data_IF_550130863737
#
_entry.id   IF_550130863737
#
_cell.length_a   1.000
_cell.length_b   1.000
_cell.length_c   1.000
_cell.angle_alpha   90.00
_cell.angle_beta   90.00
_cell.angle_gamma   90.00
#
_symmetry.space_group_name_H-M   'P 1'
#
loop_
_entity.id
_entity.type
_entity.pdbx_description
1 polymer ?
#
# COMPACT_ATOMS: atom_id res chain seq x y z
N UNK A 1 -6.75 -0.92 -27.65
CA UNK A 1 -5.40 -1.10 -28.11
C UNK A 1 -5.34 -2.61 -27.62
N UNK A 2 -4.90 -3.37 -28.03
CA UNK A 2 -4.66 -5.27 -27.58
C UNK A 2 -3.40 -4.83 -26.64
N UNK A 3 -2.96 -5.24 -25.44
CA UNK A 3 -1.40 -5.49 -24.63
C UNK A 3 -1.13 -6.36 -24.47
N UNK A 4 0.18 -6.64 -24.68
CA UNK A 4 1.03 -8.07 -24.26
C UNK A 4 1.17 -8.13 -22.87
N UNK A 5 1.04 -9.22 -22.22
CA UNK A 5 1.36 -9.63 -20.68
C UNK A 5 3.42 -9.16 -20.73
N UNK A 6 3.77 -8.53 -19.57
CA UNK A 6 5.35 -8.51 -20.17
C UNK A 6 5.74 -9.83 -18.80
N UNK A 7 5.04 -10.52 -18.07
CA UNK A 7 5.28 -11.39 -17.52
C UNK A 7 4.98 -12.95 -18.28
N UNK A 8 4.17 -13.13 -18.69
CA UNK A 8 3.70 -14.29 -19.46
C UNK A 8 3.64 -14.44 -20.91
N UNK A 9 4.11 -13.13 -21.40
CA UNK A 9 3.31 -12.83 -23.10
C UNK A 9 2.21 -13.20 -23.56
N UNK A 10 0.95 -13.44 -22.66
CA UNK A 10 -0.50 -13.30 -23.47
C UNK A 10 -0.70 -12.39 -24.01
N UNK A 11 -1.62 -12.21 -25.03
CA UNK A 11 -1.87 -10.79 -25.77
C UNK A 11 -3.78 -10.61 -25.05
N UNK A 12 -3.75 -9.86 -24.30
CA UNK A 12 -5.43 -9.23 -24.20
C UNK A 12 -5.29 -8.35 -25.34
N UNK A 13 -6.83 -9.13 -25.76
CA UNK A 13 -7.76 -7.56 -26.63
C UNK A 13 -8.10 -6.93 -26.39
N UNK A 14 -8.21 -7.26 -24.81
CA UNK A 14 -9.85 -5.76 -23.96
C UNK A 14 -8.28 -4.87 -23.22
N UNK A 15 -8.34 -4.07 -23.88
CA UNK A 15 -7.41 -2.54 -23.64
C UNK A 15 -8.03 -2.42 -22.10
N UNK A 16 -9.39 -2.29 -21.47
CA UNK A 16 -9.62 -2.22 -20.32
C UNK A 16 -9.14 -3.21 -19.15
N UNK A 17 -9.01 -4.33 -19.62
CA UNK A 17 -8.30 -5.55 -18.66
C UNK A 17 -6.91 -5.39 -18.07
N UNK A 18 -7.11 -4.74 -17.00
CA UNK A 18 -6.14 -4.61 -15.91
C UNK A 18 -5.29 -6.01 -15.30
N UNK A 19 -5.78 -7.00 -15.06
CA UNK A 19 -5.61 -8.27 -14.57
C UNK A 19 -5.11 -9.37 -15.87
N UNK A 20 -4.03 -9.99 -15.88
CA UNK A 20 -3.82 -10.88 -17.35
C UNK A 20 -4.41 -12.17 -16.56
N UNK A 21 -5.75 -12.65 -17.49
CA UNK A 21 -6.29 -14.03 -17.44
C UNK A 21 -5.52 -15.17 -17.09
N UNK A 22 -4.25 -15.09 -17.87
CA UNK A 22 -3.52 -16.17 -18.14
C UNK A 22 -2.62 -16.32 -16.63
N UNK A 23 -1.95 -15.37 -16.03
CA UNK A 23 -0.78 -15.43 -15.35
C UNK A 23 -1.30 -14.49 -13.88
N UNK A 24 -2.82 -13.94 -14.34
CA UNK A 24 -2.66 -13.09 -12.87
C UNK A 24 -1.69 -11.98 -12.86
N UNK A 25 -0.90 -11.39 -13.77
CA UNK A 25 -0.61 -10.23 -13.54
C UNK A 25 -1.16 -9.01 -14.05
N UNK A 26 -1.08 -7.86 -12.82
CA UNK A 26 -1.94 -7.07 -13.13
C UNK A 26 -1.24 -5.65 -13.45
N UNK A 27 -1.70 -4.86 -14.81
CA UNK A 27 -0.74 -3.84 -15.67
C UNK A 27 -1.46 -2.41 -14.70
N UNK A 28 -0.63 -1.78 -14.96
CA UNK A 28 -1.19 -0.22 -14.23
C UNK A 28 -1.41 0.09 -13.34
N UNK A 29 -0.85 -0.89 -12.11
CA UNK A 29 -0.63 -0.84 -10.62
C UNK A 29 0.79 -0.10 -10.44
N UNK A 30 0.84 1.29 -10.68
CA UNK A 30 2.11 1.83 -10.47
C UNK A 30 2.94 1.38 -9.17
N UNK A 31 3.59 1.74 -8.32
CA UNK A 31 4.31 2.13 -7.70
C UNK A 31 3.79 2.74 -6.39
N UNK A 32 3.78 2.31 -5.25
CA UNK A 32 3.41 2.79 -4.15
C UNK A 32 4.05 3.75 -3.30
N UNK A 33 4.12 4.88 -3.06
CA UNK A 33 5.40 5.45 -2.04
C UNK A 33 4.64 5.79 -0.89
N UNK A 34 5.08 5.54 0.30
CA UNK A 34 4.94 6.15 1.28
C UNK A 34 5.69 7.50 2.02
N UNK A 35 5.19 8.63 2.14
CA UNK A 35 6.02 9.67 2.25
C UNK A 35 5.90 10.36 3.99
N UNK A 36 6.92 9.77 5.23
CA UNK A 36 6.74 10.00 6.32
C UNK A 36 6.96 11.72 6.93
N UNK A 37 5.62 12.39 7.16
CA UNK A 37 5.45 13.72 7.35
C UNK A 37 7.08 14.58 8.65
N UNK A 38 7.22 13.68 9.31
CA UNK A 38 8.10 13.70 10.28
C UNK A 38 9.71 13.97 9.80
N UNK A 39 10.18 12.82 8.70
CA UNK A 39 11.31 13.26 7.99
C UNK A 39 11.69 13.53 6.82
N UNK A 40 10.22 13.88 5.93
CA UNK A 40 10.62 14.08 4.43
C UNK A 40 11.24 12.54 3.67
N UNK A 41 11.31 11.66 4.46
CA UNK A 41 11.64 10.45 3.86
C UNK A 41 10.46 9.83 3.04
N UNK A 42 11.35 8.85 2.06
CA UNK A 42 9.86 8.34 1.25
C UNK A 42 10.20 7.02 1.21
N UNK A 43 9.66 6.00 1.36
CA UNK A 43 9.37 4.12 0.61
C UNK A 43 9.09 4.13 -0.02
N UNK A 44 9.27 3.63 -0.94
CA UNK A 44 8.67 2.62 -2.42
C UNK A 44 8.81 1.39 -2.46
N UNK A 45 6.97 1.15 -2.40
CA UNK A 45 6.72 -0.18 -2.56
C UNK A 45 5.82 -0.48 -4.08
N UNK A 46 6.68 -1.57 -4.73
CA UNK A 46 6.39 -2.32 -5.59
C UNK A 46 5.78 -4.09 -5.72
N UNK A 47 5.61 -4.43 -3.99
CA UNK A 47 5.31 -5.50 -4.28
C UNK A 47 4.20 -5.58 -2.89
N UNK A 48 3.45 -6.82 -2.89
CA UNK A 48 2.74 -7.02 -1.02
C UNK A 48 3.31 -6.71 -0.34
N UNK A 49 3.56 -5.83 0.78
CA UNK A 49 4.32 -5.99 2.00
C UNK A 49 4.05 -5.59 3.15
N UNK A 50 4.11 -6.81 3.90
CA UNK A 50 4.04 -6.12 5.48
C UNK A 50 4.62 -5.00 5.93
N UNK A 51 4.02 -3.60 6.27
CA UNK A 51 4.72 -2.55 7.10
C UNK A 51 4.45 -2.50 8.57
N UNK A 52 5.66 -2.42 9.37
CA UNK A 52 5.48 -2.64 10.91
C UNK A 52 7.24 -1.88 10.97
N UNK A 53 7.20 -2.33 12.61
CA UNK A 53 8.23 -1.68 13.51
C UNK A 53 10.01 -1.30 12.44
N UNK A 54 10.16 -2.16 12.11
CA UNK A 54 11.26 -2.35 11.97
C UNK A 54 11.59 -1.34 9.90
N UNK A 55 10.74 -1.59 9.46
CA UNK A 55 10.11 -0.95 8.31
C UNK A 55 10.37 0.67 8.36
N UNK A 56 9.45 0.79 9.35
CA UNK A 56 9.17 2.37 9.75
C UNK A 56 10.02 3.30 10.03
N UNK A 57 11.10 2.32 10.95
CA UNK A 57 12.55 2.70 11.73
C UNK A 57 13.12 3.30 10.91
N UNK A 58 13.48 2.46 9.54
CA UNK A 58 14.35 2.88 8.37
C UNK A 58 14.07 4.30 7.51
N UNK A 59 12.72 4.92 7.64
CA UNK A 59 12.26 6.01 7.31
C UNK A 59 10.96 7.03 8.29
N UNK A 60 10.84 7.09 9.09
CA UNK A 60 9.05 7.44 9.56
C UNK A 60 9.72 8.30 10.86
N UNK A 61 11.42 7.76 11.18
CA UNK A 61 11.52 8.62 12.68
C UNK A 61 11.09 7.43 13.93
N UNK A 62 11.43 8.41 14.76
CA UNK A 62 10.93 7.93 16.34
C UNK A 62 9.95 7.10 17.11
N UNK A 63 8.92 7.68 16.67
CA UNK A 63 7.72 7.26 16.51
C UNK A 63 7.08 5.84 16.07
N UNK A 64 8.24 5.39 15.45
CA UNK A 64 8.18 3.69 15.32
C UNK A 64 7.92 3.20 16.01
N UNK A 65 8.45 3.06 17.52
CA UNK A 65 8.54 2.77 18.68
C UNK A 65 6.77 2.30 19.08
N UNK A 66 5.95 3.11 18.43
CA UNK A 66 4.55 2.77 18.65
C UNK A 66 3.94 1.79 17.73
N UNK A 67 4.20 1.55 16.22
CA UNK A 67 4.67 0.41 15.81
C UNK A 67 4.27 -0.83 16.35
N UNK A 68 3.27 -2.09 15.37
CA UNK A 68 3.16 -3.34 16.40
C UNK A 68 4.10 -3.66 14.22
N UNK A 69 4.67 -5.06 14.69
CA UNK A 69 5.20 -6.06 14.13
C UNK A 69 4.76 -7.51 13.36
N UNK A 70 4.46 -7.32 12.24
CA UNK A 70 3.62 -6.06 11.46
C UNK A 70 2.75 -5.38 11.84
N UNK A 71 2.39 -4.07 11.07
CA UNK A 71 1.27 -3.06 11.96
C UNK A 71 0.29 -2.94 10.73
N UNK A 72 0.46 -2.90 9.51
CA UNK A 72 -0.77 -3.02 8.51
C UNK A 72 0.27 -3.75 7.14
N UNK A 73 -0.80 -4.20 6.24
CA UNK A 73 -0.58 -4.94 5.10
C UNK A 73 -1.00 -4.21 4.02
N UNK A 74 0.22 -4.02 2.96
CA UNK A 74 -0.19 -3.27 1.60
C UNK A 74 -0.03 -4.41 0.39
N UNK A 75 -1.28 -4.27 0.17
CA UNK A 75 -1.16 -5.39 -1.09
C UNK A 75 -2.11 -4.72 -2.32
N UNK A 76 -1.38 -5.05 -3.54
CA UNK A 76 -1.89 -4.65 -4.81
C UNK A 76 -3.47 -4.91 -4.88
N UNK A 77 -4.38 -4.02 -5.42
CA UNK A 77 -5.52 -4.49 -5.30
C UNK A 77 -6.01 -4.86 -6.84
N UNK A 78 -5.35 -5.85 -7.41
CA UNK A 78 -6.03 -6.29 -8.59
C UNK A 78 -7.62 -5.85 -9.32
N UNK A 79 -8.70 -6.03 -8.28
CA UNK A 79 -9.99 -5.50 -9.39
C UNK A 79 -9.94 -4.24 -9.24
N UNK A 80 -9.73 -3.38 -8.48
CA UNK A 80 -10.03 -1.59 -8.31
C UNK A 80 -8.71 -0.83 -8.83
N UNK A 81 -7.29 -1.78 -9.78
CA UNK A 81 -6.70 -1.01 -10.26
C UNK A 81 -5.32 -0.01 -9.27
N UNK A 82 -5.56 -0.47 -8.26
CA UNK A 82 -4.37 0.38 -7.33
C UNK A 82 -4.11 -0.65 -6.01
N UNK A 83 -3.74 0.15 -4.96
CA UNK A 83 -3.33 -0.45 -3.90
C UNK A 83 -4.24 -0.51 -2.51
N UNK A 84 -4.50 -1.26 -1.62
CA UNK A 84 -5.36 -1.87 -0.69
C UNK A 84 -4.33 -1.74 0.81
N UNK A 85 -4.83 -1.21 1.85
CA UNK A 85 -4.25 -1.40 3.37
C UNK A 85 -5.41 -2.24 4.21
N UNK A 86 -4.59 -2.99 4.77
CA UNK A 86 -6.02 -3.60 6.00
C UNK A 86 -4.64 -3.76 7.45
N UNK A 87 -5.32 -3.83 8.29
CA UNK A 87 -4.71 -3.78 9.82
C UNK A 87 -4.09 -4.91 9.92
N UNK A 88 -2.67 -5.23 10.46
CA UNK A 88 -1.66 -6.34 10.51
C UNK A 88 -2.65 -7.29 12.05
N UNK A 89 -3.37 -8.25 12.41
CA UNK A 89 -3.70 -8.89 13.40
C UNK A 89 -2.73 -9.14 14.20
N UNK A 90 -3.48 -8.74 15.40
CA UNK A 90 -2.66 -8.33 17.11
C UNK A 90 -1.82 -7.21 16.85
N UNK A 91 -1.77 -6.15 15.93
CA UNK A 91 -1.36 -4.55 16.43
C UNK A 91 -2.36 -4.17 17.24
N UNK A 92 -1.20 -3.71 18.50
CA UNK A 92 -2.08 -3.04 19.85
C UNK A 92 -2.74 -1.90 19.40
N UNK A 93 -2.26 -1.23 19.13
CA UNK A 93 -1.97 0.23 17.85
C UNK A 93 -2.87 0.14 17.09
N UNK A 94 -4.26 1.16 16.82
CA UNK A 94 -4.83 0.77 15.55
C UNK A 94 -4.54 1.56 14.52
N UNK A 95 -4.18 0.86 13.02
CA UNK A 95 -3.85 2.11 12.10
C UNK A 95 -5.30 2.51 11.86
N UNK A 96 -4.92 4.25 11.37
CA UNK A 96 -5.94 4.80 10.80
C UNK A 96 -5.68 5.39 9.61
N UNK A 97 -6.61 5.32 8.91
CA UNK A 97 -6.44 5.84 7.33
C UNK A 97 -7.21 7.18 7.58
N UNK A 98 -7.12 7.99 7.16
CA UNK A 98 -7.98 9.49 6.89
C UNK A 98 -8.54 9.90 7.79
N UNK A 99 -7.69 9.68 9.24
CA UNK A 99 -8.14 9.90 10.46
C UNK A 99 -9.03 9.04 10.92
N UNK A 100 -9.71 8.12 10.68
CA UNK A 100 -10.92 6.78 10.73
C UNK A 100 -9.54 5.69 11.08
N UNK A 101 -10.12 4.76 12.15
CA UNK A 101 -9.66 3.80 12.69
C UNK A 101 -9.92 2.69 11.36
N UNK A 102 -9.06 1.82 11.07
CA UNK A 102 -9.49 0.91 10.02
C UNK A 102 -10.37 -0.18 10.55
N UNK A 103 -10.82 -0.62 9.73
CA UNK A 103 -11.61 -2.30 9.94
C UNK A 103 -10.86 -3.15 9.99
N UNK A 104 -11.60 -4.57 10.12
CA UNK A 104 -10.65 -5.51 9.73
C UNK A 104 -10.59 -5.91 8.30
N UNK A 105 -11.54 -5.51 7.75
CA UNK A 105 -11.53 -5.49 5.56
C UNK A 105 -10.46 -5.02 5.03
N UNK A 106 -9.85 -5.23 4.18
CA UNK A 106 -8.94 -4.34 3.67
C UNK A 106 -9.86 -2.67 2.63
N UNK A 107 -9.17 -1.60 3.09
CA UNK A 107 -9.63 -0.42 2.36
C UNK A 107 -8.69 -0.24 1.16
N UNK A 108 -9.35 0.54 0.04
CA UNK A 108 -8.50 0.72 -0.92
C UNK A 108 -7.79 2.14 -0.51
N UNK A 109 -6.49 1.98 -0.98
CA UNK A 109 -5.26 3.12 -0.77
C UNK A 109 -5.31 3.92 -2.19
N UNK A 110 -5.43 5.44 -1.55
CA UNK A 110 -5.76 6.46 -2.89
C UNK A 110 -4.23 7.32 -2.49
N UNK A 111 -4.20 8.13 -3.68
CA UNK A 111 -2.60 9.09 -3.98
C UNK A 111 -3.43 9.91 -2.84
N UNK A 112 -2.71 10.60 -1.89
CA UNK A 112 -2.85 11.86 -1.19
C UNK A 112 -3.46 11.45 0.33
N UNK A 113 -4.12 9.78 0.66
CA UNK A 113 -4.54 9.68 1.74
C UNK A 113 -3.71 9.54 2.65
N UNK A 114 -3.97 9.55 4.03
CA UNK A 114 -2.85 9.53 5.15
C UNK A 114 -2.84 8.59 5.90
N UNK A 115 -2.12 7.69 6.27
CA UNK A 115 -1.96 6.40 7.40
C UNK A 115 -1.32 6.93 8.85
N UNK A 116 -1.92 6.82 9.78
CA UNK A 116 -1.11 7.19 11.02
C UNK A 116 -1.50 5.88 12.03
N UNK A 117 -0.64 5.64 13.08
CA UNK A 117 -0.61 4.53 13.84
C UNK A 117 -1.30 5.51 14.89
N UNK A 118 -2.59 4.84 15.58
CA UNK A 118 -3.42 5.85 16.39
C UNK A 118 -3.90 6.80 15.60
N UNK A 119 -4.15 7.84 16.37
CA UNK A 119 -5.55 9.61 15.59
C UNK A 119 -4.04 10.35 15.06
N UNK A 120 -2.76 10.34 15.74
CA UNK A 120 -1.80 11.52 15.15
C UNK A 120 -0.35 10.96 15.31
N UNK A 121 0.02 10.04 15.76
CA UNK A 121 1.40 9.65 15.59
C UNK A 121 1.71 8.72 14.37
N UNK A 122 2.97 8.92 13.74
CA UNK A 122 3.35 8.25 12.47
C UNK A 122 2.92 8.72 11.23
N UNK A 123 2.80 10.01 10.64
CA UNK A 123 1.94 9.96 9.42
C UNK A 123 2.27 9.78 8.32
N UNK A 124 1.75 9.15 7.38
CA UNK A 124 2.64 8.41 6.18
C UNK A 124 1.41 9.01 5.17
N UNK A 125 2.35 10.18 3.96
CA UNK A 125 1.27 10.32 2.60
C UNK A 125 1.61 9.29 1.93
N UNK A 126 0.65 8.89 1.40
CA UNK A 126 0.27 8.13 -0.03
C UNK A 126 0.46 8.66 -1.20
N UNK A 127 1.71 8.34 -1.80
CA UNK A 127 1.66 8.85 -3.49
C UNK A 127 1.77 7.37 -4.53
N UNK A 128 1.41 8.07 -5.76
CA UNK A 128 1.49 7.00 -6.44
C UNK A 128 2.98 7.61 -7.15
N UNK A 129 3.40 6.38 -8.12
CA UNK A 129 4.66 6.77 -8.78
C UNK A 129 4.32 5.62 -10.24
N UNK A 130 3.93 6.31 -11.51
CA UNK A 130 4.08 5.31 -12.77
C UNK A 130 5.01 4.36 -12.73
#
# INVERSE_FOLDING_TARGET
MAWKCPQCGFVHEDEAALRCEACGFVRGIGKLVLVAEQTTRRLTIGVDTPVGKELLETFAGDDHVYAADPQFLLARNAAAGGWSIAPAPGAKNPTFLNGAALGTAPAPLEPGAVISIGPTRLRLRVESEP
#
